data_IF_805855798684
#
_entry.id   IF_805855798684
#
_cell.length_a   1.000
_cell.length_b   1.000
_cell.length_c   1.000
_cell.angle_alpha   90.00
_cell.angle_beta   90.00
_cell.angle_gamma   90.00
#
_symmetry.space_group_name_H-M   'P 1'
#
loop_
_entity.id
_entity.type
_entity.pdbx_description
1 polymer ?
#
# COMPACT_ATOMS: atom_id res chain seq x y z
N UNK A 1 40.39 65.64 29.13
CA UNK A 1 40.64 64.74 28.14
C UNK A 1 40.19 63.74 28.56
N UNK A 2 39.35 63.29 27.08
CA UNK A 2 38.28 62.47 26.59
C UNK A 2 38.48 61.35 26.78
N UNK A 3 38.83 60.04 26.78
CA UNK A 3 38.76 58.95 26.43
C UNK A 3 37.49 58.22 26.36
N UNK A 4 37.32 58.11 24.65
CA UNK A 4 36.29 57.29 24.47
C UNK A 4 36.93 55.55 24.38
N UNK A 5 35.63 55.24 24.86
CA UNK A 5 35.72 53.44 24.53
C UNK A 5 36.03 53.18 23.08
N UNK A 6 36.89 52.47 23.11
CA UNK A 6 36.95 51.59 21.89
C UNK A 6 35.53 50.66 21.15
N UNK A 7 35.32 51.05 19.38
CA UNK A 7 34.52 50.11 18.88
C UNK A 7 35.33 48.44 18.93
N UNK A 8 34.77 48.25 19.65
CA UNK A 8 34.59 46.03 19.36
C UNK A 8 33.53 45.36 20.18
N UNK A 9 32.66 45.93 20.49
CA UNK A 9 31.13 45.29 20.97
C UNK A 9 29.78 45.12 20.22
N UNK A 10 30.25 45.74 19.20
CA UNK A 10 28.93 45.07 18.41
C UNK A 10 29.44 44.44 16.59
N UNK A 11 30.09 43.28 16.51
CA UNK A 11 30.10 43.03 15.53
C UNK A 11 29.86 41.70 15.55
N UNK A 12 29.39 40.89 17.26
CA UNK A 12 29.29 39.79 17.32
C UNK A 12 27.57 39.56 17.40
N UNK A 13 26.91 40.84 17.03
CA UNK A 13 25.36 40.19 17.38
C UNK A 13 24.56 40.52 16.15
N UNK A 14 25.28 40.28 15.15
CA UNK A 14 24.48 40.13 13.81
C UNK A 14 24.28 38.80 13.05
N UNK A 15 25.03 37.78 13.44
CA UNK A 15 25.37 36.63 12.84
C UNK A 15 24.82 35.25 13.17
N UNK A 16 24.17 35.51 14.67
CA UNK A 16 23.32 34.29 15.23
C UNK A 16 21.93 33.90 14.76
N UNK A 17 21.46 35.08 13.88
CA UNK A 17 19.72 34.63 14.13
C UNK A 17 19.68 34.42 12.38
N UNK A 18 20.56 33.54 11.75
CA UNK A 18 19.96 33.00 10.78
C UNK A 18 20.01 31.66 10.04
N UNK A 19 20.59 30.38 11.13
CA UNK A 19 20.67 29.48 10.89
C UNK A 19 19.83 28.67 12.10
N UNK A 20 18.59 28.55 11.67
CA UNK A 20 17.43 28.12 11.96
C UNK A 20 17.98 26.99 10.86
N UNK A 21 18.53 25.45 11.12
CA UNK A 21 18.59 24.44 10.34
C UNK A 21 17.33 24.22 9.94
N UNK A 22 16.39 24.03 9.07
CA UNK A 22 15.34 23.24 8.76
C UNK A 22 16.29 22.00 8.72
N UNK A 23 15.98 21.24 10.06
CA UNK A 23 16.32 19.62 9.93
C UNK A 23 15.19 18.94 9.01
N UNK A 24 15.90 18.54 8.28
CA UNK A 24 14.71 17.72 6.77
C UNK A 24 14.10 17.14 7.59
N UNK A 25 12.90 16.96 7.69
CA UNK A 25 11.86 15.62 8.68
C UNK A 25 12.71 13.96 7.81
N UNK A 26 12.67 13.54 8.58
CA UNK A 26 13.10 11.78 7.39
C UNK A 26 12.16 11.95 6.82
N UNK A 27 12.23 11.13 5.71
CA UNK A 27 11.15 11.06 4.55
C UNK A 27 10.01 10.15 5.22
N UNK A 28 10.44 9.10 6.04
CA UNK A 28 9.73 8.23 6.90
C UNK A 28 8.66 9.28 7.79
N UNK A 29 8.82 10.46 8.38
CA UNK A 29 8.52 10.97 9.38
C UNK A 29 6.97 12.16 8.27
N UNK A 30 7.60 12.65 7.47
CA UNK A 30 7.14 13.68 6.67
C UNK A 30 5.90 12.47 6.29
N UNK A 31 6.47 11.27 5.66
CA UNK A 31 4.99 10.69 5.16
C UNK A 31 4.17 9.69 6.53
N UNK A 32 4.67 9.53 7.81
CA UNK A 32 3.45 9.24 8.65
C UNK A 32 2.78 10.40 9.28
N UNK A 33 3.24 11.77 9.16
CA UNK A 33 2.49 13.04 8.85
C UNK A 33 1.66 13.07 8.17
N UNK A 34 1.50 12.47 6.91
CA UNK A 34 0.79 12.38 5.83
C UNK A 34 -0.26 11.60 5.64
N UNK A 35 -0.48 10.22 6.21
CA UNK A 35 -1.43 9.01 6.72
C UNK A 35 -2.04 9.86 7.69
N UNK A 36 -1.97 10.10 8.72
CA UNK A 36 -2.59 9.97 9.75
C UNK A 36 -4.15 11.06 9.72
N UNK A 37 -3.59 12.04 8.55
CA UNK A 37 -4.86 12.81 8.53
C UNK A 37 -6.05 12.46 7.19
N UNK A 38 -5.28 11.22 6.30
CA UNK A 38 -5.88 10.26 5.24
C UNK A 38 -6.80 9.72 6.41
N UNK A 39 -6.06 8.55 7.22
CA UNK A 39 -7.16 7.74 8.15
C UNK A 39 -7.85 8.28 8.72
N UNK A 40 -7.42 9.72 8.99
CA UNK A 40 -9.14 10.46 9.99
C UNK A 40 -10.02 11.06 8.84
N UNK A 41 -9.66 11.27 7.52
CA UNK A 41 -10.42 11.53 6.77
C UNK A 41 -11.77 10.86 6.00
N UNK A 42 -10.99 9.38 6.30
CA UNK A 42 -11.73 8.30 5.39
C UNK A 42 -12.80 7.80 6.56
N UNK A 43 -12.19 7.53 8.06
CA UNK A 43 -12.90 7.57 8.79
C UNK A 43 -14.33 8.32 9.45
N UNK A 44 -14.10 9.62 8.54
CA UNK A 44 -15.30 10.94 8.62
C UNK A 44 -16.04 10.41 7.24
N UNK A 45 -15.49 9.80 6.30
CA UNK A 45 -16.06 9.61 4.83
C UNK A 45 -17.41 8.50 4.89
N UNK A 46 -16.59 7.50 6.00
CA UNK A 46 -17.12 5.89 6.35
C UNK A 46 -18.11 6.27 7.57
N UNK A 47 -18.26 7.70 8.40
CA UNK A 47 -19.44 7.46 9.17
C UNK A 47 -20.55 8.35 8.37
N UNK A 48 -20.65 8.78 7.18
CA UNK A 48 -21.56 9.47 6.50
C UNK A 48 -22.11 8.27 5.24
N UNK A 49 -21.44 6.92 5.73
CA UNK A 49 -22.18 6.20 4.56
C UNK A 49 -23.18 5.02 5.53
N UNK A 50 -24.26 4.62 4.75
CA UNK A 50 -24.74 3.31 5.22
C UNK A 50 -24.00 2.32 6.08
N UNK A 51 -24.08 1.79 7.12
CA UNK A 51 -23.48 0.55 7.48
C UNK A 51 -23.89 -0.96 6.77
N UNK A 52 -25.19 -1.23 6.15
CA UNK A 52 -25.71 -2.28 5.56
C UNK A 52 -25.23 -2.05 4.37
N UNK A 53 -24.96 -0.81 3.48
CA UNK A 53 -24.02 -0.65 2.22
C UNK A 53 -22.67 -1.55 2.14
N UNK A 54 -22.16 -0.65 3.28
CA UNK A 54 -20.63 -1.04 3.80
C UNK A 54 -20.84 -2.44 3.90
N UNK A 55 -21.00 -3.02 4.50
CA UNK A 55 -21.47 -4.95 4.94
C UNK A 55 -21.07 -5.56 3.85
N UNK A 56 -22.45 -4.93 2.71
CA UNK A 56 -22.67 -5.96 1.78
C UNK A 56 -21.95 -5.18 0.31
N UNK A 57 -21.16 -4.30 0.54
CA UNK A 57 -20.07 -4.02 -0.63
C UNK A 57 -18.72 -4.43 -0.31
N UNK A 58 -18.40 -4.53 0.85
CA UNK A 58 -16.86 -4.96 1.12
C UNK A 58 -16.70 -6.58 1.19
N UNK A 59 -17.50 -7.54 1.14
CA UNK A 59 -17.89 -8.26 1.22
C UNK A 59 -17.15 -9.08 2.72
N UNK A 60 -17.29 -8.44 3.71
CA UNK A 60 -16.90 -8.62 5.22
C UNK A 60 -18.26 -8.91 5.71
N UNK A 61 -17.88 -10.24 6.68
CA UNK A 61 -19.16 -10.10 7.84
C UNK A 61 -19.26 -8.96 8.84
N UNK A 62 -20.70 -8.91 9.27
CA UNK A 62 -20.68 -7.67 10.37
C UNK A 62 -21.10 -8.61 11.40
N UNK A 63 -20.75 -9.14 12.63
CA UNK A 63 -20.93 -9.44 13.89
C UNK A 63 -21.02 -7.56 14.83
N UNK A 64 -22.53 -7.93 15.61
CA UNK A 64 -22.88 -6.78 16.52
C UNK A 64 -22.26 -5.32 16.19
N UNK A 65 -20.68 -5.23 16.31
CA UNK A 65 -20.25 -3.55 16.33
C UNK A 65 -18.86 -3.76 15.74
N UNK A 66 -18.36 -4.78 15.10
CA UNK A 66 -17.39 -4.89 13.78
C UNK A 66 -17.67 -5.73 12.58
N UNK A 67 -16.60 -5.18 11.86
CA UNK A 67 -17.13 -5.55 10.23
C UNK A 67 -15.79 -6.41 10.14
N UNK A 68 -15.58 -7.60 9.83
CA UNK A 68 -15.08 -8.56 9.73
C UNK A 68 -14.13 -8.54 8.46
N UNK A 69 -13.09 -8.34 8.23
CA UNK A 69 -12.47 -8.92 6.29
C UNK A 69 -11.19 -9.30 6.67
N UNK A 70 -10.65 -10.12 5.42
CA UNK A 70 -9.36 -10.96 5.71
C UNK A 70 -8.22 -9.88 4.29
N UNK A 71 -6.84 -9.91 5.18
CA UNK A 71 -5.96 -9.07 4.66
C UNK A 71 -5.02 -10.54 4.05
N UNK A 72 -5.10 -11.10 3.14
CA UNK A 72 -4.54 -12.24 2.78
C UNK A 72 -4.42 -13.60 3.46
N UNK A 73 -5.94 -13.87 3.70
CA UNK A 73 -6.12 -14.79 4.80
C UNK A 73 -6.01 -13.77 6.34
N UNK A 74 -5.33 -13.44 6.74
CA UNK A 74 -4.97 -12.57 7.85
C UNK A 74 -6.51 -11.74 8.36
N UNK A 75 -7.38 -12.49 9.32
CA UNK A 75 -8.58 -11.93 9.89
C UNK A 75 -8.16 -10.76 10.30
N UNK A 76 -8.96 -9.51 10.33
CA UNK A 76 -8.95 -8.34 10.70
C UNK A 76 -10.18 -7.88 11.22
N UNK A 77 -10.37 -7.18 12.29
CA UNK A 77 -11.65 -6.53 12.44
C UNK A 77 -11.64 -4.86 12.50
N UNK A 78 -12.83 -4.23 11.72
CA UNK A 78 -13.25 -3.03 11.87
C UNK A 78 -14.07 -2.69 12.75
N UNK A 79 -14.14 -1.81 13.59
CA UNK A 79 -14.89 -1.25 14.41
C UNK A 79 -15.93 -0.11 14.37
N UNK A 80 -17.11 -0.29 14.95
CA UNK A 80 -18.67 0.48 14.13
C UNK A 80 -18.73 1.26 15.37
N UNK A 81 -19.00 2.55 15.67
CA UNK A 81 -19.12 3.46 14.08
C UNK A 81 -17.47 3.84 13.96
N UNK A 82 -16.35 3.57 14.81
CA UNK A 82 -14.78 4.75 14.84
C UNK A 82 -14.13 3.85 13.95
N UNK A 83 -14.32 2.91 13.19
CA UNK A 83 -13.78 2.11 12.26
C UNK A 83 -11.80 2.35 12.65
N UNK A 84 -12.30 2.01 13.38
CA UNK A 84 -10.40 1.19 14.17
C UNK A 84 -10.31 0.05 13.34
N UNK A 85 -9.14 0.16 12.93
CA UNK A 85 -8.57 -1.47 12.25
C UNK A 85 -7.62 -2.24 13.40
N UNK A 86 -8.41 -3.25 14.06
CA UNK A 86 -7.95 -4.01 14.48
C UNK A 86 -7.26 -5.51 14.34
N UNK A 87 -5.83 -6.15 14.38
CA UNK A 87 -6.06 -7.59 14.64
C UNK A 87 -6.83 -8.40 15.33
N UNK A 88 -6.61 -10.21 14.87
CA UNK A 88 -7.42 -10.68 15.96
C UNK A 88 -7.56 -11.05 17.34
N UNK A 89 -5.85 -10.38 17.83
CA UNK A 89 -5.99 -10.30 19.07
C UNK A 89 -6.38 -8.75 19.97
N UNK A 90 -6.93 -7.73 18.82
CA UNK A 90 -7.39 -7.04 19.50
C UNK A 90 -6.57 -5.62 19.38
N UNK A 91 -5.27 -6.25 18.99
CA UNK A 91 -4.28 -5.39 18.66
C UNK A 91 -4.36 -4.11 17.78
N UNK A 92 -4.26 -2.92 17.83
CA UNK A 92 -4.37 -1.63 16.59
C UNK A 92 -3.33 -2.03 15.16
N UNK A 93 -4.03 -2.06 14.07
CA UNK A 93 -3.29 -2.47 13.07
C UNK A 93 -2.29 -1.45 12.88
N UNK A 94 -1.15 -1.27 12.12
CA UNK A 94 -0.27 -0.19 11.74
C UNK A 94 -1.14 0.55 10.80
N UNK A 95 -0.36 2.06 10.62
CA UNK A 95 -1.19 3.61 9.93
C UNK A 95 -1.50 3.05 8.53
N UNK A 96 -0.24 1.88 7.85
CA UNK A 96 -0.35 1.62 6.60
C UNK A 96 -1.25 0.33 6.52
N UNK A 97 -1.50 -0.72 6.84
CA UNK A 97 -3.04 -1.33 7.27
C UNK A 97 -4.25 -0.51 7.74
N UNK A 98 -4.10 0.47 8.65
CA UNK A 98 -5.73 0.71 8.83
C UNK A 98 -5.52 1.75 7.53
N UNK A 99 -4.77 2.56 6.35
CA UNK A 99 -4.97 3.19 5.32
C UNK A 99 -5.69 2.73 4.48
N UNK A 100 -5.20 1.16 4.35
CA UNK A 100 -5.27 0.57 3.00
C UNK A 100 -7.32 -0.12 3.40
N UNK A 101 -7.50 -0.63 4.32
CA UNK A 101 -8.47 -0.84 4.89
C UNK A 101 -10.03 0.01 4.47
N UNK A 102 -9.52 0.99 5.52
CA UNK A 102 -10.29 2.03 5.04
C UNK A 102 -10.65 2.67 3.46
N UNK A 103 -9.35 3.12 2.80
CA UNK A 103 -10.02 3.40 1.44
C UNK A 103 -10.50 2.33 0.70
N UNK A 104 -10.12 1.03 0.91
CA UNK A 104 -10.89 -0.08 0.45
C UNK A 104 -12.87 0.15 0.80
N UNK A 105 -12.62 0.25 2.17
CA UNK A 105 -14.22 0.64 2.23
C UNK A 105 -14.89 1.04 1.60
N UNK A 106 -13.99 2.81 1.93
CA UNK A 106 -14.58 4.06 1.42
C UNK A 106 -15.15 3.81 -0.09
N UNK A 107 -14.33 3.06 -0.95
CA UNK A 107 -14.62 2.99 -2.31
C UNK A 107 -15.49 1.61 -1.93
N UNK A 108 -16.17 1.10 -1.75
CA UNK A 108 -16.92 -0.25 -1.58
C UNK A 108 -18.44 0.44 -1.60
N UNK A 109 -18.32 1.47 -0.48
CA UNK A 109 -19.36 2.05 0.07
C UNK A 109 -19.74 3.25 -1.07
N UNK A 110 -18.73 3.53 -1.67
CA UNK A 110 -19.38 4.53 -2.89
C UNK A 110 -19.72 3.86 -4.15
N UNK A 111 -18.95 2.68 -4.26
CA UNK A 111 -19.62 2.18 -5.70
C UNK A 111 -21.08 1.55 -5.50
N UNK A 112 -21.75 1.35 -4.87
CA UNK A 112 -23.59 1.01 -4.42
C UNK A 112 -24.03 2.10 -4.39
N UNK A 113 -23.53 2.92 -4.14
CA UNK A 113 -24.20 4.84 -4.67
C UNK A 113 -24.92 5.16 -5.88
N UNK A 114 -23.86 4.40 -6.53
CA UNK A 114 -23.76 4.51 -8.14
C UNK A 114 -24.95 3.34 -8.82
N UNK A 115 -25.42 3.82 -9.94
CA UNK A 115 -26.56 2.53 -10.05
C UNK A 115 -25.52 1.76 -11.30
N UNK A 116 -25.71 0.28 -11.01
CA UNK A 116 -24.66 -0.60 -11.24
C UNK A 116 -24.57 -0.93 -12.83
N UNK A 117 -23.70 -0.55 -13.06
CA UNK A 117 -23.38 -0.77 -14.78
C UNK A 117 -23.22 -2.23 -14.86
N UNK A 118 -24.18 -2.77 -16.23
CA UNK A 118 -24.41 -4.27 -16.28
C UNK A 118 -22.86 -5.13 -16.34
N UNK A 119 -21.86 -4.22 -16.31
CA UNK A 119 -20.61 -5.47 -16.47
C UNK A 119 -19.78 -5.37 -14.55
N UNK A 120 -20.48 -4.64 -13.68
CA UNK A 120 -19.85 -4.75 -12.32
C UNK A 120 -20.11 -6.02 -11.82
N UNK A 121 -19.11 -6.68 -12.46
CA UNK A 121 -18.52 -8.10 -11.42
C UNK A 121 -16.69 -7.73 -10.87
N UNK A 122 -17.21 -8.39 -9.29
CA UNK A 122 -16.32 -7.46 -8.30
C UNK A 122 -14.34 -8.10 -8.49
N UNK A 123 -14.67 -9.53 -9.32
CA UNK A 123 -13.65 -9.70 -10.15
C UNK A 123 -13.87 -10.47 -11.94
N UNK A 124 -13.22 -9.80 -12.37
CA UNK A 124 -13.05 -9.54 -13.72
C UNK A 124 -11.66 -10.72 -14.62
N UNK A 125 -11.50 -11.29 -13.66
CA UNK A 125 -10.35 -12.80 -13.74
C UNK A 125 -9.70 -12.35 -15.44
N UNK A 126 -9.55 -11.00 -14.96
CA UNK A 126 -8.36 -10.74 -16.70
C UNK A 126 -6.93 -9.89 -15.69
N UNK A 127 -6.02 -10.49 -15.91
CA UNK A 127 -4.58 -10.36 -15.13
C UNK A 127 -4.33 -9.08 -16.29
N UNK A 128 -3.98 -7.94 -15.31
CA UNK A 128 -3.28 -6.89 -16.39
C UNK A 128 -2.06 -6.84 -14.83
N UNK A 129 -0.76 -6.07 -15.91
CA UNK A 129 0.16 -5.67 -15.29
C UNK A 129 0.35 -4.17 -14.85
N UNK A 130 1.40 -3.84 -13.89
CA UNK A 130 1.15 -2.94 -12.80
C UNK A 130 1.02 -1.11 -13.88
N UNK A 131 1.82 -1.68 -14.42
CA UNK A 131 1.82 -0.41 -15.98
C UNK A 131 0.26 0.01 -16.69
N UNK A 132 -0.39 -0.87 -16.70
CA UNK A 132 -2.06 -0.99 -16.93
C UNK A 132 -2.88 -0.09 -16.34
N UNK A 133 -2.24 -0.43 -14.47
CA UNK A 133 -3.40 -0.01 -14.17
C UNK A 133 -3.36 1.79 -14.17
N UNK A 134 -4.80 2.32 -13.74
CA UNK A 134 -4.73 4.10 -13.65
C UNK A 134 -3.64 4.51 -13.17
N UNK A 135 -3.01 5.17 -13.65
CA UNK A 135 -1.61 5.78 -13.16
C UNK A 135 -0.31 4.86 -13.04
N UNK A 136 -0.72 4.05 -12.68
CA UNK A 136 0.55 2.35 -12.70
C UNK A 136 1.80 3.05 -13.50
N UNK A 137 1.90 3.80 -14.92
CA UNK A 137 3.13 3.51 -15.79
C UNK A 137 4.23 4.50 -14.89
N UNK A 138 3.63 5.39 -14.47
CA UNK A 138 4.44 6.43 -13.97
C UNK A 138 5.46 6.05 -12.74
N UNK A 139 5.31 4.85 -12.56
CA UNK A 139 5.82 4.09 -10.91
C UNK A 139 6.16 2.69 -11.22
N UNK A 140 5.81 1.90 -12.61
CA UNK A 140 6.20 0.44 -13.10
C UNK A 140 7.85 0.61 -11.70
N UNK A 141 8.87 1.23 -12.83
CA UNK A 141 10.07 0.88 -12.32
C UNK A 141 10.30 0.91 -10.57
N UNK A 142 9.65 1.54 -9.93
CA UNK A 142 9.75 1.84 -8.62
C UNK A 142 9.02 0.74 -7.53
N UNK A 143 7.66 0.17 -8.50
CA UNK A 143 7.23 -1.02 -8.19
C UNK A 143 7.82 -2.22 -8.16
N UNK A 144 8.63 -2.28 -9.36
CA UNK A 144 9.52 -3.58 -9.21
C UNK A 144 10.32 -3.67 -8.51
N UNK A 145 11.36 -2.82 -8.07
CA UNK A 145 12.79 -2.71 -7.01
C UNK A 145 12.21 -2.91 -5.80
N UNK A 146 10.54 -2.81 -6.14
CA UNK A 146 10.51 -3.32 -4.65
C UNK A 146 9.52 -4.56 -4.33
N UNK A 147 9.10 -5.42 -5.14
CA UNK A 147 8.23 -6.07 -5.86
C UNK A 147 8.94 -7.72 -6.55
N UNK A 148 8.27 -7.66 -7.97
CA UNK A 148 9.02 -9.02 -8.33
C UNK A 148 10.79 -8.67 -8.03
N UNK A 149 11.21 -7.94 -8.16
CA UNK A 149 12.65 -7.90 -7.93
C UNK A 149 13.25 -8.41 -6.76
N UNK A 150 12.56 -7.86 -5.62
CA UNK A 150 12.95 -8.51 -4.30
C UNK A 150 12.47 -10.15 -4.28
N UNK A 151 11.19 -10.23 -4.40
CA UNK A 151 10.92 -11.52 -5.05
C UNK A 151 11.77 -12.61 -5.16
N UNK A 152 12.40 -12.01 -6.30
CA UNK A 152 13.19 -13.32 -7.33
C UNK A 152 14.43 -13.30 -6.35
N UNK A 153 15.09 -12.08 -5.96
CA UNK A 153 16.41 -12.13 -5.17
C UNK A 153 16.59 -12.78 -4.14
N UNK A 154 14.85 -12.75 -3.09
CA UNK A 154 15.31 -13.31 -2.11
C UNK A 154 14.78 -14.74 -1.76
N UNK A 155 14.29 -15.19 -3.12
CA UNK A 155 14.25 -16.49 -3.39
C UNK A 155 15.46 -17.76 -4.36
N UNK A 156 16.52 -16.65 -4.87
CA UNK A 156 17.77 -16.69 -5.33
C UNK A 156 17.40 -17.31 -6.73
N UNK A 157 16.13 -17.07 -7.40
CA UNK A 157 15.57 -17.08 -8.48
C UNK A 157 15.18 -18.87 -8.77
N UNK A 158 15.16 -19.69 -7.78
CA UNK A 158 14.52 -21.01 -7.61
C UNK A 158 13.15 -21.08 -7.48
N UNK A 159 13.10 -21.63 -8.56
CA UNK A 159 11.23 -21.46 -8.89
C UNK A 159 10.73 -22.96 -8.06
N UNK A 160 11.39 -23.72 -7.03
CA UNK A 160 10.49 -24.76 -6.58
C UNK A 160 10.42 -23.84 -5.40
N UNK A 161 11.16 -23.41 -4.84
CA UNK A 161 11.08 -22.60 -3.96
C UNK A 161 9.80 -21.29 -3.98
N UNK A 162 10.03 -20.99 -4.72
CA UNK A 162 8.91 -19.95 -5.39
C UNK A 162 7.68 -21.08 -5.06
N UNK A 163 7.17 -21.95 -6.30
CA UNK A 163 6.22 -23.06 -5.54
C UNK A 163 6.34 -23.61 -4.39
N UNK A 164 7.15 -23.78 -3.33
CA UNK A 164 6.92 -24.06 -1.67
C UNK A 164 6.55 -22.53 -1.61
N UNK A 165 6.86 -21.07 -1.62
CA UNK A 165 6.09 -20.43 -0.98
C UNK A 165 4.77 -19.87 -1.09
N UNK A 166 4.63 -20.31 -2.52
CA UNK A 166 3.02 -20.24 -2.87
C UNK A 166 2.30 -21.45 -2.10
N UNK A 167 2.49 -22.27 -1.97
CA UNK A 167 1.81 -23.83 -1.06
C UNK A 167 2.18 -23.27 0.21
N UNK A 168 2.98 -22.08 0.77
CA UNK A 168 2.80 -21.97 2.59
C UNK A 168 2.08 -20.76 2.17
N UNK A 169 1.84 -19.70 1.29
CA UNK A 169 1.63 -18.66 1.72
C UNK A 169 -0.08 -18.81 1.75
N UNK A 170 -0.63 -19.89 1.21
CA UNK A 170 -2.32 -20.31 0.86
C UNK A 170 -2.60 -19.61 -1.17
N UNK A 171 -1.49 -19.38 -1.70
CA UNK A 171 -1.58 -19.24 -3.45
C UNK A 171 -2.49 -20.19 -3.89
N UNK A 172 -3.50 -20.15 -5.12
CA UNK A 172 -3.80 -20.46 -6.12
C UNK A 172 -2.99 -20.90 -7.26
N UNK A 173 -2.69 -21.95 -7.42
CA UNK A 173 -1.75 -22.38 -8.41
C UNK A 173 -2.55 -22.03 -10.26
N UNK A 174 -1.77 -21.37 -11.71
CA UNK A 174 -2.58 -21.34 -12.62
C UNK A 174 -1.51 -21.54 -13.46
N UNK A 175 -1.59 -21.69 -14.92
CA UNK A 175 -0.89 -22.08 -16.29
C UNK A 175 -0.78 -20.41 -16.60
N UNK A 176 0.12 -19.62 -16.57
CA UNK A 176 1.54 -18.70 -17.06
C UNK A 176 2.45 -18.67 -16.50
N UNK A 177 3.76 -18.77 -17.60
CA UNK A 177 4.83 -18.87 -17.10
C UNK A 177 5.46 -20.57 -16.88
N UNK A 178 6.59 -20.29 -16.22
CA UNK A 178 6.94 -21.71 -15.77
C UNK A 178 6.51 -21.85 -14.45
N UNK A 179 5.90 -21.04 -13.33
CA UNK A 179 4.76 -20.73 -12.37
C UNK A 179 4.05 -20.34 -12.46
N UNK A 180 3.01 -20.17 -11.73
CA UNK A 180 1.72 -18.85 -11.67
C UNK A 180 1.08 -19.24 -10.15
N UNK A 181 0.55 -18.22 -9.57
CA UNK A 181 -0.50 -17.98 -8.80
C UNK A 181 -0.94 -17.16 -8.03
N UNK A 182 -2.31 -17.20 -8.05
CA UNK A 182 -3.27 -16.02 -7.54
C UNK A 182 -3.61 -15.83 -6.18
N UNK A 183 -3.82 -14.92 -5.35
CA UNK A 183 -4.04 -14.79 -4.42
C UNK A 183 -4.81 -13.67 -4.09
N UNK A 184 -5.76 -13.93 -2.87
CA UNK A 184 -7.08 -13.04 -2.63
C UNK A 184 -6.88 -12.15 -1.91
N UNK A 185 -6.48 -11.22 -2.00
CA UNK A 185 -5.59 -9.86 -1.21
C UNK A 185 -6.97 -9.29 -0.26
N UNK A 186 -7.95 -8.97 -0.90
CA UNK A 186 -9.39 -8.59 0.18
C UNK A 186 -10.88 -9.05 -0.99
N UNK A 187 -11.57 -8.87 -0.37
CA UNK A 187 -12.98 -9.91 -0.60
C UNK A 187 -12.89 -9.26 -2.15
N UNK A 188 -12.47 -8.69 -2.88
CA UNK A 188 -13.20 -7.89 -4.00
C UNK A 188 -11.18 -7.77 -5.10
N UNK A 189 -10.30 -7.93 -4.20
CA UNK A 189 -9.17 -7.72 -4.78
C UNK A 189 -8.03 -9.10 -4.84
N UNK A 190 -8.16 -9.13 -6.15
CA UNK A 190 -7.08 -10.37 -6.49
C UNK A 190 -5.41 -10.00 -7.36
N UNK A 191 -4.57 -10.45 -6.38
CA UNK A 191 -3.49 -10.12 -7.18
C UNK A 191 -2.98 -11.95 -7.62
N UNK A 192 -1.68 -11.57 -8.84
CA UNK A 192 -1.23 -12.94 -9.20
C UNK A 192 0.41 -12.46 -8.97
N UNK A 193 1.44 -13.74 -8.82
CA UNK A 193 2.24 -13.65 -9.01
C UNK A 193 2.56 -14.46 -10.43
N UNK A 194 3.35 -14.30 -11.66
CA UNK A 194 4.07 -14.88 -12.72
C UNK A 194 5.46 -15.01 -12.32
N UNK A 195 6.08 -16.40 -12.77
CA UNK A 195 7.33 -17.12 -12.82
C UNK A 195 7.75 -17.30 -13.56
N UNK A 196 9.06 -16.59 -13.91
CA UNK A 196 9.83 -17.38 -15.15
C UNK A 196 11.07 -17.58 -14.70
N UNK A 197 11.26 -19.17 -14.94
CA UNK A 197 12.74 -19.94 -14.69
C UNK A 197 13.93 -18.77 -15.43
N UNK A 198 14.85 -18.67 -14.85
CA UNK A 198 16.32 -18.13 -15.23
C UNK A 198 17.15 -19.57 -16.20
N UNK A 199 17.87 -18.90 -16.75
CA UNK A 199 18.47 -20.00 -17.67
C UNK A 199 19.88 -19.55 -18.08
N UNK A 200 20.58 -20.75 -19.09
CA UNK A 200 22.22 -20.13 -19.24
C UNK A 200 22.44 -18.81 -19.54
N UNK A 201 21.25 -17.83 -20.40
CA UNK A 201 21.32 -16.75 -21.14
C UNK A 201 20.27 -15.78 -20.53
N UNK A 202 19.10 -15.75 -19.90
CA UNK A 202 18.72 -15.34 -18.90
C UNK A 202 18.30 -15.53 -17.59
N UNK A 203 18.39 -14.41 -16.84
CA UNK A 203 18.07 -14.75 -15.28
C UNK A 203 16.77 -14.49 -15.15
N UNK A 204 16.49 -15.63 -13.68
CA UNK A 204 15.08 -15.31 -13.21
C UNK A 204 14.16 -14.42 -13.30
N UNK A 205 12.89 -14.54 -13.55
CA UNK A 205 12.07 -13.09 -13.61
C UNK A 205 10.75 -13.33 -12.79
N UNK A 206 9.90 -12.37 -12.31
CA UNK A 206 8.89 -12.32 -11.97
C UNK A 206 7.84 -11.35 -11.87
N UNK A 207 6.70 -10.98 -12.19
CA UNK A 207 5.80 -9.85 -12.67
C UNK A 207 5.02 -10.17 -11.20
N UNK A 208 4.64 -8.85 -10.57
CA UNK A 208 3.19 -9.13 -9.75
C UNK A 208 1.69 -8.65 -11.16
N UNK A 209 0.90 -9.67 -10.95
CA UNK A 209 -0.23 -9.13 -11.46
C UNK A 209 -1.58 -8.83 -11.08
N UNK A 210 -2.77 -8.15 -11.23
CA UNK A 210 -3.86 -7.36 -10.46
C UNK A 210 -5.00 -8.31 -11.18
N UNK A 211 -6.01 -7.99 -10.88
CA UNK A 211 -7.33 -8.44 -11.68
C UNK A 211 -7.79 -7.11 -12.21
N UNK A 212 -8.38 -6.60 -13.42
CA UNK A 212 -8.28 -5.53 -14.04
C UNK A 212 -9.76 -4.59 -12.90
N UNK A 213 -10.20 -5.22 -11.93
CA UNK A 213 -11.23 -4.56 -11.61
C UNK A 213 -10.23 -3.82 -10.03
N UNK A 214 -9.36 -4.19 -9.95
CA UNK A 214 -8.31 -3.94 -8.59
C UNK A 214 -8.68 -2.36 -8.28
N UNK A 215 -8.31 -1.62 -9.26
CA UNK A 215 -8.63 -0.50 -9.47
C UNK A 215 -9.56 0.21 -9.19
N UNK A 216 -10.76 -0.36 -9.16
CA UNK A 216 -12.23 0.41 -8.36
C UNK A 216 -12.19 0.18 -7.13
N UNK A 217 -11.38 -1.07 -6.19
CA UNK A 217 -11.69 -1.43 -4.89
C UNK A 217 -10.84 -0.51 -4.40
N UNK A 218 -9.11 -0.07 -5.06
CA UNK A 218 -8.44 0.19 -4.73
C UNK A 218 -7.34 1.27 -5.24
N UNK A 219 -6.89 2.64 -4.62
CA UNK A 219 -5.94 3.57 -5.41
C UNK A 219 -4.78 2.66 -5.70
N UNK A 220 -4.02 3.24 -6.78
CA UNK A 220 -2.39 2.66 -7.42
C UNK A 220 -1.65 2.42 -5.69
N UNK A 221 -1.84 3.48 -5.04
CA UNK A 221 -0.88 3.49 -3.77
C UNK A 221 -0.84 2.51 -2.56
N UNK A 222 -2.22 1.86 -2.61
CA UNK A 222 -2.98 0.93 -2.34
C UNK A 222 -2.76 -0.83 -2.91
N UNK A 223 -2.74 -0.35 -4.16
CA UNK A 223 -2.44 -1.57 -5.02
C UNK A 223 -1.20 -2.00 -4.98
N UNK A 224 -0.41 -0.85 -4.83
CA UNK A 224 1.31 -0.74 -4.90
C UNK A 224 1.51 -1.85 -3.46
N UNK A 225 0.77 -1.73 -2.60
CA UNK A 225 0.83 -1.43 -1.21
C UNK A 225 0.59 -3.03 -0.83
N UNK A 226 -0.48 -3.52 -1.54
CA UNK A 226 -0.64 -5.44 -2.19
C UNK A 226 0.15 -5.93 -2.45
N UNK A 227 0.62 -5.28 -3.26
CA UNK A 227 1.91 -5.97 -3.94
C UNK A 227 2.89 -6.35 -3.44
N UNK A 228 3.82 -5.43 -2.68
CA UNK A 228 4.37 -5.43 -1.78
C UNK A 228 4.27 -6.31 -0.63
N UNK A 229 3.42 -6.54 0.24
CA UNK A 229 3.04 -7.26 1.28
C UNK A 229 2.65 -8.59 0.62
N UNK A 230 2.72 -8.97 -0.61
CA UNK A 230 2.49 -10.22 -1.49
C UNK A 230 3.67 -10.70 -1.71
N UNK A 231 4.60 -10.19 -1.95
CA UNK A 231 6.03 -10.41 -2.14
C UNK A 231 6.89 -10.74 -1.16
N UNK A 232 6.58 -9.88 0.33
CA UNK A 232 6.97 -10.10 1.54
C UNK A 232 6.48 -10.93 2.22
N UNK A 233 5.28 -11.44 1.98
CA UNK A 233 4.63 -12.91 2.80
C UNK A 233 5.05 -13.63 1.86
N UNK A 234 5.15 -13.56 0.81
CA UNK A 234 5.72 -15.23 0.31
C UNK A 234 7.21 -15.83 0.40
N UNK A 235 7.83 -14.35 0.79
CA UNK A 235 9.23 -14.29 1.36
C UNK A 235 9.29 -15.16 3.05
N UNK A 236 8.15 -14.94 3.31
CA UNK A 236 8.15 -15.11 5.18
C UNK A 236 8.78 -13.94 5.83
N UNK A 237 8.48 -13.26 5.32
CA UNK A 237 8.74 -11.82 5.93
C UNK A 237 7.47 -11.31 6.81
N UNK A 238 7.02 -11.35 8.20
CA UNK A 238 6.37 -10.92 8.98
C UNK A 238 6.22 -9.53 7.95
N UNK A 239 5.00 -8.63 8.75
CA UNK A 239 5.25 -7.14 8.57
C UNK A 239 6.08 -6.80 9.49
N UNK A 240 7.25 -6.38 9.33
CA UNK A 240 8.00 -5.66 10.41
C UNK A 240 8.48 -3.88 9.80
N UNK A 241 8.30 -3.55 11.03
CA UNK A 241 8.41 -1.66 11.44
C UNK A 241 9.21 -1.08 10.04
N UNK A 242 10.56 -1.99 9.87
CA UNK A 242 11.62 -1.58 8.88
C UNK A 242 10.87 -1.64 7.15
N UNK A 243 9.69 -2.22 6.98
CA UNK A 243 9.15 -2.19 5.84
C UNK A 243 8.65 -0.20 5.29
N UNK A 244 8.51 0.70 6.53
CA UNK A 244 8.40 1.32 6.78
C UNK A 244 8.88 2.22 5.38
N UNK A 245 10.17 2.24 4.98
CA UNK A 245 10.76 2.83 3.76
C UNK A 245 10.21 3.04 2.73
N UNK A 246 9.70 1.66 1.79
CA UNK A 246 10.09 1.13 0.50
C UNK A 246 8.48 1.42 -0.26
N UNK A 247 7.45 2.07 0.94
CA UNK A 247 6.27 3.03 -0.21
C UNK A 247 6.66 4.17 -0.43
N UNK A 248 7.83 4.87 0.04
CA UNK A 248 7.81 6.08 0.02
C UNK A 248 7.66 5.87 -1.66
N UNK A 249 6.48 6.59 -2.34
CA UNK A 249 6.14 7.28 -3.62
C UNK A 249 6.92 8.86 -3.69
N UNK A 250 8.40 8.89 -3.98
CA UNK A 250 8.55 10.33 -4.11
C UNK A 250 8.02 11.25 -5.22
N UNK A 251 6.70 11.19 -4.48
CA UNK A 251 5.64 12.16 -4.91
C UNK A 251 6.50 13.59 -4.14
N UNK A 252 7.58 13.94 -5.33
CA UNK A 252 7.91 15.28 -5.72
C UNK A 252 7.05 16.08 -6.13
N UNK A 253 6.09 16.96 -5.60
CA UNK A 253 5.08 17.69 -5.95
C UNK A 253 5.34 18.09 -6.99
N UNK A 254 5.49 18.23 -8.46
CA UNK A 254 5.22 18.97 -9.78
C UNK A 254 4.27 19.82 -9.70
N UNK A 255 5.06 20.78 -8.66
CA UNK A 255 4.29 22.52 -8.72
C UNK A 255 4.12 22.84 -10.81
N UNK A 256 2.67 22.51 -10.88
CA UNK A 256 2.53 23.27 -12.31
C UNK A 256 2.65 24.85 -11.93
N UNK A 257 3.56 25.35 -12.91
CA UNK A 257 4.23 26.64 -12.57
C UNK A 257 3.18 27.34 -12.97
N UNK A 258 3.15 28.39 -11.60
CA UNK A 258 1.96 29.53 -11.96
C UNK A 258 3.12 30.36 -12.81
N UNK A 259 2.24 31.01 -13.67
CA UNK A 259 2.48 32.35 -14.83
C UNK A 259 2.79 31.39 -15.92
#
# INVERSE_FOLDING_TARGET
>A
MSARPSASCTANLALEMGRGLRQKMPAKDQWRQSIRPRIEAARELLKKLPIDDLVLASGGRFQEDHLELSLFDTPLAVSIPDFAVTEADGRVCREKTQILLLDYLVRAGRAQTSPPSSEATPVSRRWIGFQELPDGAFYVKAFRSYTSDVLVSGLNGDTDAFRQAVDHFGGEPFSLGDAAASFRALPSICLAVVWWAGDDEFPANASVLFDRAASRALPIDGLAALGSRLCQGLLGVADDETNDEICTMDSEPMLLGKE
#
